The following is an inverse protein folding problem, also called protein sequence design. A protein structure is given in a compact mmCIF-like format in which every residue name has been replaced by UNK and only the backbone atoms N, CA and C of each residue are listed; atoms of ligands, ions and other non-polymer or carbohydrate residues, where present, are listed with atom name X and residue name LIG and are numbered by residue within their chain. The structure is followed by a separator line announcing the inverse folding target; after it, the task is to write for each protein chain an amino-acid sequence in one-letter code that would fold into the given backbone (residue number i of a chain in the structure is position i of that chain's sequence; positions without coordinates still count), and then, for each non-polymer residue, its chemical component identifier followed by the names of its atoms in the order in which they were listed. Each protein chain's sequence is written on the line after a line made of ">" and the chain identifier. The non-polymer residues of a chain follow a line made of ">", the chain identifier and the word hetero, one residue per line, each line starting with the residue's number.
data_IF_756930442022
#
_entry.id   IF_756930442022
#
_cell.length_a   1.000
_cell.length_b   1.000
_cell.length_c   1.000
_cell.angle_alpha   90.00
_cell.angle_beta   90.00
_cell.angle_gamma   90.00
#
_symmetry.space_group_name_H-M   'P 1'
#
loop_
_entity.id
_entity.type
_entity.pdbx_description
1 polymer ?
#
# COMPACT_ATOMS: atom_id res chain seq x y z
N UNK A 1 -21.74 1.97 -10.02
CA UNK A 1 -21.63 1.52 -11.08
C UNK A 1 -20.59 -0.03 -10.77
N UNK A 2 -20.93 -0.90 -11.25
CA UNK A 2 -20.21 -2.39 -10.55
C UNK A 2 -18.98 -2.32 -11.68
N UNK A 3 -17.87 -1.74 -10.93
CA UNK A 3 -16.50 -1.69 -11.87
C UNK A 3 -16.38 -3.31 -11.85
N UNK A 4 -16.42 -3.76 -12.52
CA UNK A 4 -16.01 -5.14 -13.34
C UNK A 4 -14.46 -5.18 -13.47
N UNK A 5 -13.79 -6.20 -12.86
CA UNK A 5 -12.05 -5.94 -13.07
C UNK A 5 -11.90 -7.11 -14.14
N UNK A 6 -11.21 -6.32 -14.77
CA UNK A 6 -10.83 -6.95 -16.57
C UNK A 6 -9.18 -7.66 -16.17
N UNK A 7 -9.92 -9.09 -16.39
CA UNK A 7 -8.30 -10.07 -16.78
C UNK A 7 -7.76 -10.76 -15.33
N UNK A 8 -7.78 -10.31 -14.13
CA UNK A 8 -7.02 -10.85 -12.75
C UNK A 8 -7.69 -12.02 -12.07
N UNK A 9 -7.16 -13.04 -12.28
CA UNK A 9 -7.70 -14.03 -11.18
C UNK A 9 -7.71 -13.74 -9.48
N UNK A 10 -8.57 -12.44 -9.47
CA UNK A 10 -9.03 -11.97 -8.15
C UNK A 10 -9.44 -13.20 -7.39
N UNK A 11 -9.43 -12.85 -6.30
CA UNK A 11 -9.59 -13.69 -4.95
C UNK A 11 -10.05 -13.10 -4.39
N UNK A 12 -11.65 -13.92 -3.78
CA UNK A 12 -12.54 -13.79 -2.70
C UNK A 12 -12.07 -14.02 -1.67
N UNK A 13 -12.32 -13.73 -0.35
CA UNK A 13 -12.04 -14.53 0.42
C UNK A 13 -13.24 -15.07 1.04
N UNK A 14 -13.17 -16.12 1.29
CA UNK A 14 -14.11 -16.93 2.20
C UNK A 14 -14.96 -16.48 2.97
N UNK A 15 -15.96 -15.37 3.30
CA UNK A 15 -16.53 -14.80 4.49
C UNK A 15 -17.65 -16.07 5.60
N UNK A 16 -16.72 -16.17 6.26
CA UNK A 16 -17.56 -17.58 7.25
C UNK A 16 -18.31 -16.72 8.07
N UNK A 17 -19.97 -16.49 7.89
CA UNK A 17 -20.32 -15.87 9.02
C UNK A 17 -20.93 -16.27 10.20
N UNK A 18 -20.05 -17.25 11.01
CA UNK A 18 -19.99 -17.86 12.36
C UNK A 18 -19.12 -16.48 13.35
N UNK A 19 -20.32 -16.79 14.22
CA UNK A 19 -20.17 -16.06 15.43
C UNK A 19 -18.85 -16.04 16.07
N UNK A 20 -17.76 -15.74 15.37
CA UNK A 20 -16.30 -15.84 16.44
C UNK A 20 -16.24 -14.18 16.94
N UNK A 21 -14.93 -14.45 17.47
CA UNK A 21 -15.03 -12.77 18.49
C UNK A 21 -14.16 -12.08 17.64
N UNK A 22 -14.84 -11.03 17.66
CA UNK A 22 -14.57 -9.28 16.77
C UNK A 22 -12.93 -9.06 16.93
N UNK A 23 -12.24 -10.19 15.93
CA UNK A 23 -10.73 -9.81 15.25
C UNK A 23 -10.74 -8.41 14.99
N UNK A 24 -9.61 -7.75 16.08
CA UNK A 24 -9.56 -6.11 16.03
C UNK A 24 -8.99 -6.09 14.76
N UNK A 25 -9.17 -4.79 14.78
CA UNK A 25 -8.55 -4.14 13.34
C UNK A 25 -7.35 -3.56 13.41
N UNK A 26 -6.30 -4.41 13.05
CA UNK A 26 -4.48 -3.42 13.07
C UNK A 26 -4.31 -2.15 12.08
N UNK A 27 -3.69 -1.42 12.18
CA UNK A 27 -3.29 -0.39 11.59
C UNK A 27 -2.02 -1.44 10.78
N UNK A 28 -2.57 -0.71 9.43
CA UNK A 28 -1.09 -1.39 7.97
C UNK A 28 -0.86 -0.10 7.03
N UNK A 29 0.37 -0.18 6.36
CA UNK A 29 0.03 0.77 5.43
C UNK A 29 1.19 -0.64 4.23
N UNK A 30 0.74 -0.01 2.90
CA UNK A 30 0.88 -0.59 1.75
C UNK A 30 1.58 0.71 0.75
N UNK A 31 2.72 0.12 -0.27
CA UNK A 31 2.97 1.73 -0.71
C UNK A 31 3.13 0.57 -2.70
N UNK A 32 2.71 1.32 -3.45
CA UNK A 32 2.53 1.31 -4.86
C UNK A 32 3.78 2.27 -5.37
N UNK A 33 5.17 1.54 -5.29
CA UNK A 33 6.56 2.42 -5.99
C UNK A 33 5.87 1.45 -7.56
N UNK A 34 5.71 3.26 -8.40
CA UNK A 34 5.96 3.46 -9.30
C UNK A 34 6.49 3.77 -10.82
N UNK A 35 6.88 2.99 -11.35
CA UNK A 35 7.92 3.51 -12.43
C UNK A 35 7.05 3.75 -13.97
N UNK A 36 7.27 4.56 -14.49
CA UNK A 36 6.83 5.29 -15.77
C UNK A 36 7.65 5.83 -16.68
N UNK A 37 9.10 5.50 -16.11
CA UNK A 37 10.67 5.79 -17.18
C UNK A 37 10.22 4.93 -18.66
N UNK A 38 9.52 3.86 -19.12
CA UNK A 38 9.55 3.15 -19.83
C UNK A 38 7.75 3.88 -20.82
N UNK A 39 7.42 3.22 -21.78
CA UNK A 39 5.76 3.69 -22.75
C UNK A 39 4.80 3.46 -21.17
N UNK A 40 4.77 2.02 -20.80
CA UNK A 40 3.34 1.64 -19.71
C UNK A 40 4.28 2.25 -18.30
N UNK A 41 3.41 2.34 -17.83
CA UNK A 41 3.66 2.55 -16.48
C UNK A 41 3.32 1.40 -15.30
N UNK A 42 4.81 1.05 -14.53
CA UNK A 42 4.78 -0.43 -14.15
C UNK A 42 4.78 -0.31 -12.51
N UNK A 43 4.20 -1.03 -11.64
CA UNK A 43 4.27 -0.76 -10.19
C UNK A 43 4.63 -2.21 -9.57
N UNK A 44 5.46 -1.85 -8.80
CA UNK A 44 6.38 -3.21 -8.22
C UNK A 44 5.50 -4.12 -7.13
N UNK A 45 5.65 -5.27 -7.56
CA UNK A 45 4.61 -6.51 -7.01
C UNK A 45 5.69 -7.34 -6.31
N UNK A 46 5.43 -8.00 -5.13
CA UNK A 46 6.20 -9.20 -5.26
C UNK A 46 5.02 -10.65 -4.65
N UNK A 47 5.29 -11.37 -4.58
CA UNK A 47 4.95 -12.59 -4.54
C UNK A 47 5.12 -13.33 -2.76
N UNK A 48 3.65 -13.25 -2.27
CA UNK A 48 3.73 -13.90 -0.65
C UNK A 48 4.28 -14.78 -0.55
N UNK A 49 5.25 -15.25 0.09
CA UNK A 49 5.79 -16.78 0.56
C UNK A 49 4.44 -17.72 0.86
N UNK A 50 4.50 -18.99 0.75
CA UNK A 50 3.58 -19.66 0.59
C UNK A 50 3.19 -20.28 2.40
N UNK A 51 4.34 -20.18 3.07
CA UNK A 51 4.26 -20.40 4.48
C UNK A 51 3.48 -18.68 5.51
N UNK A 52 2.99 -17.98 4.51
CA UNK A 52 2.57 -16.56 4.70
C UNK A 52 1.23 -16.96 5.58
N UNK A 53 0.92 -16.68 7.01
CA UNK A 53 -0.21 -16.64 7.54
C UNK A 53 -1.29 -16.36 7.31
N UNK A 54 -1.39 -14.83 6.19
CA UNK A 54 -2.05 -13.87 5.68
C UNK A 54 -2.16 -14.38 4.15
N UNK A 55 -3.16 -14.50 3.49
CA UNK A 55 -2.92 -14.89 1.70
C UNK A 55 -1.75 -15.23 0.84
N UNK A 56 -1.27 -16.34 1.16
CA UNK A 56 0.09 -17.35 0.33
C UNK A 56 -0.17 -17.16 -0.62
N UNK A 57 0.80 -16.93 -1.50
CA UNK A 57 0.65 -17.53 -3.10
C UNK A 57 0.02 -16.25 -4.13
N UNK A 58 0.08 -15.19 -3.75
CA UNK A 58 -0.81 -14.10 -4.03
C UNK A 58 0.37 -12.78 -4.02
N UNK A 59 0.25 -12.19 -5.37
CA UNK A 59 0.86 -10.84 -5.60
C UNK A 59 0.20 -9.76 -4.69
N UNK A 60 1.21 -9.08 -4.19
CA UNK A 60 0.89 -7.75 -3.91
C UNK A 60 2.09 -6.53 -3.55
N UNK A 61 1.60 -5.36 -3.57
CA UNK A 61 2.47 -4.60 -3.40
C UNK A 61 3.13 -4.50 -1.96
N UNK A 62 4.64 -3.89 -2.13
CA UNK A 62 4.68 -3.97 -0.67
C UNK A 62 4.68 -3.34 0.40
N UNK A 63 4.27 -4.26 1.78
CA UNK A 63 3.43 -3.59 2.81
C UNK A 63 3.28 -4.47 3.85
N UNK A 64 2.48 -3.84 5.20
CA UNK A 64 3.02 -5.12 6.17
C UNK A 64 1.75 -3.96 7.42
N UNK A 65 2.67 -4.29 8.68
CA UNK A 65 1.29 -4.11 9.66
C UNK A 65 2.02 -2.60 10.38
N UNK A 66 1.82 -1.92 10.82
CA UNK A 66 2.09 -0.80 11.42
C UNK A 66 2.85 -1.07 12.76
N UNK A 67 3.98 -1.08 13.34
CA UNK A 67 4.70 -0.97 14.37
C UNK A 67 4.78 -0.36 15.27
N UNK A 68 4.55 -0.46 17.08
CA UNK A 68 4.64 0.69 17.77
C UNK A 68 5.98 1.31 17.43
N UNK A 69 7.23 0.84 16.70
CA UNK A 69 8.57 1.67 16.60
C UNK A 69 8.61 2.55 15.59
N UNK A 70 7.19 2.66 14.46
CA UNK A 70 7.54 3.31 13.23
C UNK A 70 7.14 5.32 14.00
N UNK A 71 6.24 4.93 15.10
CA UNK A 71 6.60 6.38 15.74
C UNK A 71 7.69 7.44 15.74
N UNK A 72 8.75 6.73 15.73
CA UNK A 72 10.12 7.29 16.10
C UNK A 72 10.79 7.37 15.53
N UNK A 73 10.79 6.58 14.28
CA UNK A 73 11.54 6.88 12.83
C UNK A 73 11.70 8.36 12.50
N UNK A 74 12.88 8.24 11.97
CA UNK A 74 13.48 10.00 11.82
C UNK A 74 12.93 9.79 10.33
N UNK A 75 12.71 11.13 9.77
CA UNK A 75 12.83 11.09 8.22
C UNK A 75 13.08 12.45 7.70
N UNK A 76 13.37 12.64 6.26
CA UNK A 76 14.36 13.72 5.94
C UNK A 76 13.32 14.53 5.01
N UNK A 77 11.84 14.43 4.80
CA UNK A 77 11.39 15.19 4.28
C UNK A 77 9.62 14.71 4.64
N UNK A 78 8.69 15.68 4.91
CA UNK A 78 7.89 15.49 5.53
C UNK A 78 6.24 15.13 4.28
N UNK A 79 5.12 14.29 4.95
CA UNK A 79 4.16 14.05 4.30
C UNK A 79 3.60 16.11 3.79
N UNK A 80 3.15 15.47 2.32
CA UNK A 80 2.51 17.02 1.45
C UNK A 80 0.77 17.57 2.95
N UNK A 81 0.91 18.52 3.23
CA UNK A 81 -0.35 18.87 3.77
C UNK A 81 -1.25 18.33 3.82
N UNK A 82 -2.03 18.04 2.43
CA UNK A 82 -3.46 17.58 1.57
C UNK A 82 -3.09 16.02 1.96
N UNK A 83 -2.04 15.26 1.82
CA UNK A 83 -1.76 13.70 2.49
C UNK A 83 -2.21 13.87 4.02
N UNK A 84 -1.63 14.83 4.51
CA UNK A 84 -2.08 14.62 6.17
C UNK A 84 -3.19 15.02 5.96
N UNK A 85 -3.71 15.74 5.62
CA UNK A 85 -5.31 16.30 5.97
C UNK A 85 -6.25 14.74 5.12
N UNK A 86 -5.32 14.04 4.51
CA UNK A 86 -6.52 13.36 4.37
C UNK A 86 -6.61 12.06 4.78
N UNK A 87 -5.39 12.05 4.90
CA UNK A 87 -5.04 10.66 6.53
C UNK A 87 -5.81 10.91 7.23
N UNK A 88 -6.23 11.97 7.82
CA UNK A 88 -6.96 12.59 8.95
C UNK A 88 -8.44 12.38 8.89
N UNK A 89 -9.01 12.89 7.59
CA UNK A 89 -10.22 12.23 6.99
C UNK A 89 -10.99 11.72 7.20
N UNK A 90 -12.02 11.43 6.99
CA UNK A 90 -12.85 9.85 7.02
C UNK A 90 -13.68 9.05 7.88
N UNK A 91 -14.47 8.03 8.06
CA UNK A 91 -15.00 7.45 8.91
C UNK A 91 -14.47 6.41 9.46
N UNK A 92 -14.93 6.54 10.79
CA UNK A 92 -13.94 6.37 12.15
C UNK A 92 -13.36 7.52 13.03
N UNK A 93 -12.21 6.79 13.93
CA UNK A 93 -11.56 7.78 14.79
C UNK A 93 -10.67 8.27 14.14
N UNK A 94 -10.21 9.89 13.87
CA UNK A 94 -9.15 10.91 13.37
C UNK A 94 -8.11 10.21 13.98
N UNK A 95 -6.92 10.32 13.41
CA UNK A 95 -5.74 10.14 13.86
C UNK A 95 -5.23 11.26 13.73
N UNK A 96 -4.32 11.28 14.96
CA UNK A 96 -2.99 12.40 14.89
C UNK A 96 -2.43 12.42 14.14
N UNK A 97 -1.50 13.61 13.55
CA UNK A 97 -0.77 13.61 12.68
C UNK A 97 0.42 12.80 13.00
N UNK A 98 0.80 12.65 13.98
CA UNK A 98 1.98 11.62 13.96
C UNK A 98 1.91 10.10 13.52
N UNK A 99 0.38 9.80 13.92
CA UNK A 99 -0.34 8.51 13.44
C UNK A 99 0.07 8.26 12.03
N UNK A 100 -0.41 9.15 11.49
CA UNK A 100 -0.76 9.35 9.88
C UNK A 100 0.80 9.08 9.33
N UNK A 101 1.90 9.88 9.52
CA UNK A 101 3.17 9.75 9.86
C UNK A 101 4.14 8.39 10.11
N UNK A 102 3.68 7.83 11.01
CA UNK A 102 4.00 6.35 11.71
C UNK A 102 3.11 5.47 10.55
N UNK A 103 1.97 5.54 9.87
CA UNK A 103 1.65 5.47 8.60
C UNK A 103 2.43 4.95 7.61
N UNK A 104 2.84 6.06 7.02
CA UNK A 104 3.52 6.23 6.15
C UNK A 104 4.89 5.69 6.15
N UNK A 105 5.72 6.14 7.45
CA UNK A 105 7.24 5.57 7.43
C UNK A 105 6.85 3.92 8.02
N UNK A 106 5.69 3.11 8.24
CA UNK A 106 5.78 2.02 8.16
C UNK A 106 5.55 1.23 6.96
N UNK A 107 4.74 2.18 5.46
CA UNK A 107 4.95 2.08 4.42
C UNK A 107 6.55 2.09 3.94
N UNK A 108 7.13 2.73 3.79
CA UNK A 108 8.48 3.03 3.51
C UNK A 108 9.57 1.87 4.10
N UNK A 109 9.08 1.71 5.67
CA UNK A 109 9.81 0.56 6.60
C UNK A 109 10.02 -1.07 5.85
N UNK A 110 8.26 -0.89 5.30
CA UNK A 110 8.05 -2.20 4.75
C UNK A 110 8.44 -2.56 3.27
N UNK A 111 8.52 -1.67 2.51
CA UNK A 111 9.15 -0.99 0.91
C UNK A 111 10.71 -2.01 1.25
N UNK A 112 11.70 -1.46 2.33
CA UNK A 112 12.69 -1.91 2.29
C UNK A 112 13.07 -3.15 2.84
N UNK A 113 12.12 -3.27 3.62
CA UNK A 113 12.21 -5.10 4.60
C UNK A 113 12.11 -6.01 3.00
N UNK A 114 11.16 -5.95 2.33
CA UNK A 114 10.07 -6.64 1.96
C UNK A 114 10.93 -6.06 0.35
N UNK A 115 11.31 -5.53 -0.26
CA UNK A 115 12.18 -5.12 -1.63
C UNK A 115 13.63 -4.63 -1.48
N UNK A 116 14.02 -4.17 -0.17
CA UNK A 116 15.75 -3.83 -0.58
C UNK A 116 15.47 -2.06 -0.86
N UNK A 117 14.24 -1.91 -1.16
CA UNK A 117 13.83 -0.31 -1.51
C UNK A 117 14.28 0.88 -0.51
N UNK A 118 15.06 1.79 -0.62
CA UNK A 118 15.30 2.31 0.56
C UNK A 118 14.68 4.07 -0.04
N UNK A 119 13.34 4.63 0.56
CA UNK A 119 12.85 5.65 0.24
C UNK A 119 13.39 6.61 0.55
N UNK A 120 14.37 7.16 0.58
CA UNK A 120 15.18 8.21 0.97
C UNK A 120 16.53 8.14 1.06
N UNK A 121 17.63 9.50 1.57
CA UNK A 121 18.57 9.33 1.68
C UNK A 121 19.16 8.36 2.93
N UNK A 122 20.45 8.06 2.52
CA UNK A 122 21.30 7.75 3.80
C UNK A 122 21.41 7.83 5.31
N UNK A 123 20.96 7.21 5.94
CA UNK A 123 21.51 7.48 7.83
C UNK A 123 22.62 7.36 8.49
N UNK A 124 23.52 8.47 8.20
CA UNK A 124 24.97 8.76 8.76
C UNK A 124 25.09 7.98 10.04
N UNK A 125 23.87 7.81 10.95
CA UNK A 125 24.31 7.37 12.24
C UNK A 125 24.51 6.06 12.46
N UNK A 126 25.07 5.68 12.81
CA UNK A 126 25.34 3.74 12.88
C UNK A 126 24.42 3.35 14.12
N UNK A 127 23.60 2.36 13.93
CA UNK A 127 22.51 1.49 14.86
C UNK A 127 21.38 2.27 14.77
N UNK A 128 21.01 3.01 13.81
CA UNK A 128 19.68 3.79 13.23
C UNK A 128 18.70 2.14 13.04
N UNK A 129 17.22 2.35 13.47
CA UNK A 129 16.43 1.66 13.41
C UNK A 129 16.16 1.03 12.19
N UNK A 130 16.58 2.30 11.00
CA UNK A 130 16.71 2.02 9.12
C UNK A 130 17.87 2.58 8.48
N UNK A 131 18.84 2.10 7.89
CA UNK A 131 20.00 2.48 7.22
C UNK A 131 19.87 3.86 6.25
N UNK A 132 18.53 4.27 5.87
CA UNK A 132 18.33 5.15 5.39
C UNK A 132 17.51 6.36 6.64
N UNK A 133 17.02 7.59 6.23
CA UNK A 133 15.95 8.63 6.39
C UNK A 133 15.09 8.54 5.25
N UNK A 134 13.87 8.19 5.88
CA UNK A 134 12.34 7.83 5.01
C UNK A 134 12.17 9.63 4.20
N UNK A 135 12.35 10.11 2.90
CA UNK A 135 11.53 10.95 2.43
C UNK A 135 10.30 10.77 2.53
N UNK A 136 8.89 11.24 2.81
CA UNK A 136 7.63 11.69 2.86
C UNK A 136 7.31 11.74 1.53
N UNK A 137 7.71 13.54 0.92
CA UNK A 137 7.48 14.30 0.49
C UNK A 137 6.29 14.10 -0.66
N UNK A 138 7.07 13.24 -1.11
CA UNK A 138 6.05 12.15 -2.81
C UNK A 138 5.13 11.55 -2.59
N UNK A 139 5.11 11.26 -1.05
CA UNK A 139 3.97 10.12 -0.80
C UNK A 139 2.27 10.40 -1.48
N UNK A 140 1.76 10.31 -2.08
CA UNK A 140 -0.03 10.27 -2.49
C UNK A 140 -0.27 9.15 -1.40
N UNK A 141 -1.60 9.61 -0.83
CA UNK A 141 -2.30 8.66 -0.46
C UNK A 141 -3.39 8.07 -1.15
N UNK A 142 -3.30 6.46 -1.86
CA UNK A 142 -4.17 6.25 -2.90
C UNK A 142 -5.74 5.54 -2.23
N UNK A 143 -5.55 4.97 -1.59
CA UNK A 143 -7.14 4.09 -1.23
C UNK A 143 -7.04 3.93 0.68
N UNK A 144 -8.11 3.64 0.98
CA UNK A 144 -7.98 3.00 1.95
C UNK A 144 -8.97 1.38 2.18
N UNK A 145 -8.49 0.76 2.86
CA UNK A 145 -9.58 -0.83 3.16
C UNK A 145 -9.20 -0.99 4.24
N UNK A 146 -10.22 -2.01 4.89
CA UNK A 146 -10.34 -2.27 5.98
C UNK A 146 -11.20 -4.34 5.38
N UNK A 147 -9.81 -5.00 5.70
CA UNK A 147 -10.29 -6.26 5.93
C UNK A 147 -11.49 -6.76 6.32
N UNK A 148 -12.50 -7.01 5.45
CA UNK A 148 -13.33 -7.96 6.16
C UNK A 148 -13.51 -8.59 7.16
N UNK A 149 -14.83 -8.89 8.17
CA UNK A 149 -15.05 -9.78 9.35
C UNK A 149 -15.02 -11.12 8.79
N UNK A 150 -14.31 -12.09 9.60
CA UNK A 150 -14.24 -13.50 9.33
C UNK A 150 -12.90 -14.08 9.09
N UNK A 151 -11.98 -13.37 9.16
CA UNK A 151 -10.54 -13.37 9.05
C UNK A 151 -9.59 -13.66 10.12
N UNK A 152 -8.31 -14.97 9.98
CA UNK A 152 -7.92 -14.53 11.43
C UNK A 152 -7.21 -13.73 11.69
N UNK A 153 -7.06 -12.77 10.99
CA UNK A 153 -6.22 -11.19 11.11
C UNK A 153 -6.96 -10.37 10.31
N UNK A 154 -7.30 -9.05 10.50
CA UNK A 154 -8.12 -8.00 9.73
C UNK A 154 -6.77 -6.59 10.04
N UNK A 155 -6.49 -5.86 8.69
CA UNK A 155 -6.26 -4.52 8.28
C UNK A 155 -7.30 -3.67 8.52
N UNK A 156 -6.63 -2.09 8.56
CA UNK A 156 -7.19 -1.45 8.09
C UNK A 156 -5.78 -0.63 7.37
N UNK A 157 -5.47 -0.84 6.07
CA UNK A 157 -4.30 -0.43 5.56
C UNK A 157 -4.56 1.04 4.88
N UNK A 158 -3.75 1.41 4.50
CA UNK A 158 -3.75 2.67 3.63
C UNK A 158 -2.25 2.86 2.99
N UNK A 159 -3.42 2.87 1.68
CA UNK A 159 -2.16 2.47 0.54
C UNK A 159 -1.88 3.86 -0.13
N UNK A 160 -0.37 4.11 -0.27
CA UNK A 160 0.61 4.63 -0.93
C UNK A 160 0.96 4.58 -2.27
N UNK A 161 1.03 5.51 -2.57
CA UNK A 161 2.01 5.47 -4.03
C UNK A 161 2.96 6.82 -3.99
N UNK A 162 3.90 6.49 -4.97
CA UNK A 162 5.65 7.20 -5.19
C UNK A 162 6.03 7.20 -6.64
N UNK A 163 6.45 8.11 -7.34
CA UNK A 163 6.93 7.38 -8.95
C UNK A 163 8.45 7.16 -8.34
N UNK A 164 9.06 6.75 -8.77
CA UNK A 164 10.39 5.92 -8.45
C UNK A 164 11.77 7.38 -9.10
N UNK A 165 11.52 8.23 -9.82
CA UNK A 165 11.80 9.34 -10.25
C UNK A 165 12.05 10.42 -9.73
N UNK A 166 10.59 10.35 -8.95
CA UNK A 166 10.52 11.66 -7.61
C UNK A 166 11.04 11.35 -6.11
N UNK A 167 11.48 9.87 -6.15
CA UNK A 167 12.30 9.40 -5.30
C UNK A 167 13.57 8.87 -4.91
N UNK A 168 14.03 9.45 -6.19
CA UNK A 168 15.22 9.01 -6.52
C UNK A 168 15.82 7.62 -6.91
N UNK A 169 15.02 6.75 -7.31
CA UNK A 169 15.21 5.77 -7.31
C UNK A 169 15.44 4.68 -8.64
N UNK A 170 16.32 4.01 -8.77
CA UNK A 170 16.41 3.42 -10.33
C UNK A 170 15.74 2.07 -10.17
N UNK A 171 14.59 2.00 -11.27
CA UNK A 171 13.84 0.77 -10.56
C UNK A 171 14.71 -0.43 -11.45
N UNK A 172 15.94 -0.30 -12.32
CA UNK A 172 16.78 -1.24 -12.86
C UNK A 172 17.46 -2.08 -11.99
N UNK A 173 17.68 -1.38 -10.75
CA UNK A 173 18.44 -1.62 -9.71
C UNK A 173 17.49 -2.33 -8.39
N UNK A 174 16.01 -2.68 -8.39
CA UNK A 174 14.99 -3.55 -8.07
C UNK A 174 15.10 -4.70 -8.57
N UNK A 175 16.09 -5.57 -7.89
CA UNK A 175 15.78 -6.83 -8.26
C UNK A 175 15.87 -8.06 -7.92
N UNK A 176 16.16 -8.06 -6.32
CA UNK A 176 15.93 -9.24 -5.10
C UNK A 176 14.95 -8.56 -4.05
N UNK A 177 14.55 -9.34 -3.51
CA UNK A 177 14.03 -9.35 -2.10
C UNK A 177 14.27 -10.30 -1.15
N UNK A 178 14.43 -10.26 -0.02
CA UNK A 178 14.89 -11.10 0.81
C UNK A 178 13.45 -12.22 1.38
N UNK A 179 12.02 -11.19 1.54
CA UNK A 179 11.10 -11.49 2.23
C UNK A 179 9.70 -11.86 1.01
N UNK A 180 9.67 -11.03 -0.09
CA UNK A 180 8.57 -11.25 -1.04
C UNK A 180 9.43 -12.22 -2.00
N UNK A 181 8.75 -12.99 -2.80
CA UNK A 181 9.02 -13.90 -3.60
C UNK A 181 8.99 -13.15 -5.09
N UNK A 182 9.92 -14.02 -5.81
CA UNK A 182 9.48 -12.55 -7.54
C UNK A 182 9.10 -11.24 -7.45
N UNK A 183 9.82 -10.83 -7.12
CA UNK A 183 9.57 -9.40 -7.45
C UNK A 183 9.83 -8.96 -8.53
N UNK A 184 8.55 -8.47 -9.19
CA UNK A 184 8.29 -8.10 -10.25
C UNK A 184 8.29 -6.37 -10.58
N UNK A 185 8.06 -5.98 -11.88
CA UNK A 185 7.35 -4.52 -12.19
C UNK A 185 6.52 -5.17 -13.07
N UNK A 186 5.76 -4.50 -12.70
CA UNK A 186 3.51 -5.21 -13.18
C UNK A 186 3.32 -3.87 -14.34
N UNK A 187 2.91 -4.33 -15.31
CA UNK A 187 2.28 -3.07 -15.85
C UNK A 187 0.69 -2.59 -15.59
N UNK A 188 0.64 -1.56 -14.90
CA UNK A 188 -1.22 -1.28 -14.64
C UNK A 188 -2.05 -1.33 -15.41
N UNK A 189 -1.43 -1.32 -16.50
CA UNK A 189 -2.62 -1.99 -17.70
C UNK A 189 -3.32 -3.22 -17.86
N UNK A 190 -2.17 -4.10 -17.70
CA UNK A 190 -1.84 -5.68 -17.42
C UNK A 190 -1.60 -6.29 -16.21
N UNK A 191 -2.48 -6.68 -15.70
CA UNK A 191 -1.72 -7.69 -14.40
C UNK A 191 -2.99 -8.99 -14.74
N UNK A 192 -3.59 -9.07 -15.98
CA UNK A 192 -4.55 -10.42 -16.31
C UNK A 192 -3.76 -12.03 -15.44
N UNK A 193 -2.58 -11.76 -15.59
CA UNK A 193 -1.59 -12.90 -15.48
C UNK A 193 -1.46 -13.34 -13.98
N UNK A 194 -1.65 -12.35 -13.13
CA UNK A 194 -1.18 -12.72 -11.50
C UNK A 194 -2.68 -13.02 -10.78
N UNK A 195 -2.30 -13.76 -9.66
CA UNK A 195 -3.17 -14.08 -8.41
C UNK A 195 -3.12 -12.99 -7.55
N UNK A 196 -4.10 -12.27 -7.54
CA UNK A 196 -3.72 -10.82 -6.43
C UNK A 196 -5.67 -11.09 -5.90
N UNK A 197 -5.02 -10.57 -4.46
CA UNK A 197 -6.55 -10.46 -3.35
C UNK A 197 -7.45 -9.40 -4.40
N UNK A 198 -8.95 -9.31 -4.20
CA UNK A 198 -9.73 -8.86 -4.81
C UNK A 198 -9.59 -7.25 -4.17
N UNK A 199 -9.16 -6.87 -3.28
CA UNK A 199 -8.93 -5.53 -2.99
C UNK A 199 -7.61 -5.36 -3.60
N UNK A 200 -6.88 -5.99 -4.00
CA UNK A 200 -5.80 -5.32 -4.81
C UNK A 200 -6.00 -5.28 -6.09
N UNK A 201 -6.99 -5.82 -6.93
CA UNK A 201 -7.34 -5.90 -7.82
C UNK A 201 -7.94 -4.42 -8.23
N UNK A 202 -8.75 -4.24 -7.35
CA UNK A 202 -9.76 -2.67 -7.41
C UNK A 202 -8.75 -1.69 -7.27
N UNK A 203 -7.76 -1.75 -6.15
CA UNK A 203 -6.53 -0.96 -5.96
C UNK A 203 -5.71 -0.51 -7.50
N UNK A 204 -5.68 -1.55 -7.82
CA UNK A 204 -4.56 -1.37 -9.40
C UNK A 204 -5.39 -0.81 -10.29
N UNK A 205 -6.90 -0.73 -10.30
CA UNK A 205 -7.98 -0.83 -11.21
C UNK A 205 -8.19 1.25 -11.04
N UNK A 206 -8.10 1.24 -9.77
CA UNK A 206 -8.48 2.97 -9.29
C UNK A 206 -7.34 3.94 -9.69
N UNK A 207 -6.18 2.85 -9.38
CA UNK A 207 -4.47 3.75 -9.61
C UNK A 207 -4.87 4.19 -11.48
N UNK A 208 -4.80 2.91 -12.04
CA UNK A 208 -5.04 2.79 -13.53
C UNK A 208 -6.06 4.48 -13.75
N UNK A 209 -6.97 4.08 -13.98
CA UNK A 209 -8.16 5.28 -13.59
C UNK A 209 -7.50 6.83 -13.25
N UNK A 210 -6.78 6.80 -12.03
CA UNK A 210 -6.24 7.82 -11.53
C UNK A 210 -4.94 8.75 -12.34
N UNK A 211 -4.22 7.55 -13.05
CA UNK A 211 -2.88 7.94 -14.04
C UNK A 211 -4.04 8.19 -15.28
N UNK A 212 -4.80 7.80 -15.95
CA UNK A 212 -5.62 7.90 -16.52
C UNK A 212 -5.86 9.59 -16.81
N UNK A 213 -6.79 9.75 -15.75
CA UNK A 213 -7.30 11.29 -15.12
C UNK A 213 -6.45 12.19 -15.28
N UNK A 214 -5.30 12.38 -14.35
CA UNK A 214 -4.03 13.08 -14.32
C UNK A 214 -2.96 12.02 -13.68
N UNK A 215 -2.30 12.47 -14.48
CA UNK A 215 -0.84 11.30 -14.92
C UNK A 215 0.35 11.73 -13.60
N UNK A 216 -0.16 12.69 -13.19
CA UNK A 216 0.96 13.44 -12.36
C UNK A 216 0.33 12.66 -10.70
N UNK A 217 -0.82 12.06 -10.57
CA UNK A 217 -1.47 11.23 -9.19
C UNK A 217 -1.28 12.79 -8.29
N UNK A 218 -1.72 13.97 -8.28
CA UNK A 218 -1.90 14.78 -7.35
C UNK A 218 -1.81 14.81 -6.16
N UNK A 219 -1.48 14.76 -5.25
CA UNK A 219 -1.87 14.85 -3.53
C UNK A 219 -3.24 15.11 -2.69
N UNK A 220 -3.75 16.22 -3.34
CA UNK A 220 -4.93 16.53 -3.38
C UNK A 220 -6.57 15.60 -3.68
N UNK A 221 -5.84 14.16 -4.10
CA UNK A 221 -6.97 13.60 -4.93
C UNK A 221 -7.95 12.98 -4.15
N UNK A 222 -8.96 12.65 -4.19
CA UNK A 222 -9.83 12.36 -3.47
C UNK A 222 -9.26 10.37 -3.55
N UNK A 223 -9.59 9.90 -2.08
CA UNK A 223 -9.13 8.80 -1.62
C UNK A 223 -10.17 7.82 -1.58
N UNK A 224 -10.72 6.56 -2.50
CA UNK A 224 -11.97 5.58 -2.52
C UNK A 224 -11.14 5.35 -0.56
N UNK A 225 -12.27 4.93 -0.22
CA UNK A 225 -12.00 4.05 1.32
C UNK A 225 -12.88 2.92 1.20
N UNK A 226 -12.32 1.67 0.75
CA UNK A 226 -13.03 0.31 1.13
C UNK A 226 -13.83 -0.43 2.38
N UNK A 227 -14.69 -0.88 2.91
CA UNK A 227 -15.03 -1.68 3.84
C UNK A 227 -16.16 -2.73 4.03
N UNK A 228 -16.48 -4.02 4.68
CA UNK A 228 -17.67 -4.58 4.65
C UNK A 228 -18.19 -4.31 6.33
N UNK A 229 -19.65 -3.95 5.79
CA UNK A 229 -20.80 -3.32 6.63
C UNK A 229 -22.03 -4.28 6.60
N UNK A 230 -22.45 -4.69 8.18
CA UNK A 230 -23.58 -5.63 7.78
C UNK A 230 -23.54 -6.75 6.35
N UNK A 231 -21.88 -7.25 6.09
CA UNK A 231 -21.80 -8.44 5.09
C UNK A 231 -22.01 -7.65 3.77
N UNK A 232 -21.98 -6.40 3.76
CA UNK A 232 -21.89 -6.03 2.23
C UNK A 232 -20.73 -5.00 2.00
N UNK A 233 -20.59 -4.98 0.94
CA UNK A 233 -19.00 -4.62 0.55
C UNK A 233 -19.28 -3.06 0.11
N UNK A 234 -18.71 -2.20 0.84
CA UNK A 234 -18.64 -0.35 0.49
C UNK A 234 -17.81 0.18 -0.09
N UNK A 235 -18.04 1.60 -0.86
CA UNK A 235 -17.07 1.80 -1.43
C UNK A 235 -17.43 3.86 -0.98
N UNK A 236 -16.70 4.48 -0.48
CA UNK A 236 -17.16 5.79 -0.26
C UNK A 236 -15.77 6.84 -0.60
N UNK A 237 -15.46 8.02 -0.50
CA UNK A 237 -14.60 9.14 -0.61
C UNK A 237 -14.11 9.56 0.81
N UNK A 238 -12.91 9.67 0.64
CA UNK A 238 -12.41 10.61 1.93
C UNK A 238 -11.93 11.64 1.67
#
# INVERSE_FOLDING_TARGET
>A
MTVEPLGARARSLPADAGSSPTVRTRDAASIMLLDRSGKDVRVLMGKRHSAHVFMPDLYVFPGGRRDPGDHGLGFSGDLHPAVLRSLRSGEGRTITETRARALALAAARELYEEAGVALGRAHERPGAALPFLPDLTNLRYMARAITPPGLPRRFDTRFFAVFTEEAGIDPSRVLESQELQDLQWIDVNDFSSLRVPEITAIILSDLRNGLESDPSLPPERTVPFYFTRHGRFHRTLL
#
